data_IF_695569228079
#
_entry.id   IF_695569228079
#
_cell.length_a   1.000
_cell.length_b   1.000
_cell.length_c   1.000
_cell.angle_alpha   90.00
_cell.angle_beta   90.00
_cell.angle_gamma   90.00
#
_symmetry.space_group_name_H-M   'P 1'
#
loop_
_entity.id
_entity.type
_entity.pdbx_description
1 polymer ?
#
# COMPACT_ATOMS: atom_id res chain seq x y z
N UNK A 1 13.22 -24.97 3.77
CA UNK A 1 12.82 -23.78 4.54
C UNK A 1 13.23 -22.17 4.28
N UNK A 2 14.60 -21.73 4.29
CA UNK A 2 14.45 -20.46 3.93
C UNK A 2 14.05 -20.08 2.78
N UNK A 3 14.39 -20.81 1.77
CA UNK A 3 14.44 -20.33 0.33
C UNK A 3 12.89 -20.39 0.49
N UNK A 4 11.99 -20.92 1.22
CA UNK A 4 10.41 -20.87 0.47
C UNK A 4 9.84 -19.80 1.05
N UNK A 5 10.22 -19.28 2.45
CA UNK A 5 10.04 -17.74 2.64
C UNK A 5 10.28 -16.60 2.28
N UNK A 6 11.31 -16.65 1.13
CA UNK A 6 11.70 -15.53 -0.01
C UNK A 6 10.91 -15.87 -1.05
N UNK A 7 10.08 -16.86 -1.68
CA UNK A 7 9.25 -16.99 -2.80
C UNK A 7 7.93 -16.95 -2.39
N UNK A 8 7.46 -16.69 -0.68
CA UNK A 8 6.73 -16.05 -0.27
C UNK A 8 6.83 -14.62 0.14
N UNK A 9 8.25 -14.58 0.16
CA UNK A 9 8.48 -13.08 1.13
C UNK A 9 8.61 -12.10 0.53
N UNK A 10 7.81 -11.85 -0.76
CA UNK A 10 7.23 -10.35 -1.23
C UNK A 10 6.12 -10.38 -1.12
N UNK A 11 5.22 -11.21 -0.46
CA UNK A 11 3.76 -11.16 0.36
C UNK A 11 4.14 -11.13 2.11
N UNK A 12 5.41 -10.65 2.49
CA UNK A 12 5.51 -10.38 3.63
C UNK A 12 4.25 -9.23 3.65
N UNK A 13 3.27 -9.30 4.46
CA UNK A 13 2.76 -7.93 4.96
C UNK A 13 3.30 -7.31 6.23
N UNK A 14 4.56 -7.08 5.62
CA UNK A 14 5.32 -5.80 6.70
C UNK A 14 4.48 -4.65 6.36
N UNK A 15 3.80 -4.26 7.46
CA UNK A 15 2.92 -3.14 7.67
C UNK A 15 3.58 -2.59 8.90
N UNK A 16 4.88 -1.65 8.08
CA UNK A 16 5.76 -0.47 8.76
C UNK A 16 5.16 0.53 8.77
N UNK A 17 3.90 0.67 9.45
CA UNK A 17 3.44 2.23 9.93
C UNK A 17 4.29 3.14 10.29
N UNK A 18 5.25 3.90 9.63
CA UNK A 18 6.08 5.16 10.69
C UNK A 18 5.41 6.15 11.07
N UNK A 19 5.26 6.11 12.05
CA UNK A 19 4.48 7.49 12.47
C UNK A 19 4.96 8.71 13.05
N UNK A 20 5.17 9.77 12.72
CA UNK A 20 6.13 10.76 13.03
C UNK A 20 5.48 11.65 13.82
N UNK A 21 5.10 11.67 14.94
CA UNK A 21 3.99 13.38 15.44
C UNK A 21 5.17 14.43 15.60
N UNK A 22 4.80 14.80 14.62
CA UNK A 22 5.12 16.62 14.64
C UNK A 22 4.52 17.63 15.27
N UNK A 23 4.25 17.74 16.41
CA UNK A 23 3.78 18.96 17.19
C UNK A 23 4.59 19.95 16.68
N UNK A 24 3.84 20.80 16.04
CA UNK A 24 4.40 22.61 16.22
C UNK A 24 3.79 23.47 16.87
N UNK A 25 4.72 23.56 17.98
CA UNK A 25 4.67 24.61 18.90
C UNK A 25 4.90 25.61 18.26
N UNK A 26 3.46 26.40 17.93
CA UNK A 26 3.61 27.53 17.19
C UNK A 26 4.92 28.64 17.97
N UNK A 27 5.78 29.13 17.51
CA UNK A 27 7.10 30.04 18.50
C UNK A 27 5.82 30.74 18.62
N UNK A 28 6.12 30.77 19.91
CA UNK A 28 6.13 32.41 21.11
C UNK A 28 6.80 31.54 22.00
N UNK A 29 7.82 31.85 21.99
CA UNK A 29 8.89 31.73 24.06
C UNK A 29 7.79 32.53 24.61
N UNK A 30 7.89 31.40 25.77
CA UNK A 30 7.35 31.08 27.09
C UNK A 30 7.09 29.58 27.01
N UNK A 31 8.37 29.20 28.48
CA UNK A 31 8.24 27.96 29.34
C UNK A 31 6.77 27.34 29.50
N UNK A 32 6.07 27.20 28.82
CA UNK A 32 4.79 26.78 29.20
C UNK A 32 4.60 25.16 29.11
N UNK A 33 4.82 24.54 30.23
CA UNK A 33 4.07 22.71 30.61
C UNK A 33 3.15 22.77 29.48
N UNK A 34 3.44 21.62 28.55
CA UNK A 34 2.26 21.37 27.70
C UNK A 34 0.68 20.98 28.32
N UNK A 35 -0.37 22.19 28.09
CA UNK A 35 -1.80 22.09 28.83
C UNK A 35 -2.15 20.93 28.78
N UNK A 36 -3.35 20.22 29.51
CA UNK A 36 -4.46 19.20 29.79
C UNK A 36 -4.54 19.02 28.06
N UNK A 37 -4.96 20.22 27.37
CA UNK A 37 -5.97 20.64 26.28
C UNK A 37 -5.00 20.08 24.91
N UNK A 38 -3.69 20.37 25.13
CA UNK A 38 -2.47 19.98 24.16
C UNK A 38 -2.60 18.42 24.10
N UNK A 39 -2.16 17.63 25.22
CA UNK A 39 -2.24 16.32 25.33
C UNK A 39 -3.47 15.35 24.88
N UNK A 40 -4.93 15.92 24.86
CA UNK A 40 -6.11 15.94 24.26
C UNK A 40 -6.11 15.57 22.89
N UNK A 41 -5.61 16.94 22.37
CA UNK A 41 -5.42 17.13 20.87
C UNK A 41 -4.85 16.01 20.28
N UNK A 42 -3.68 15.46 21.13
CA UNK A 42 -2.68 14.80 20.55
C UNK A 42 -2.86 13.78 20.37
N UNK A 43 -3.80 13.15 21.11
CA UNK A 43 -4.60 11.95 21.26
C UNK A 43 -5.63 11.89 20.55
N UNK A 44 -6.36 12.71 20.10
CA UNK A 44 -7.41 12.85 19.13
C UNK A 44 -6.86 12.27 18.02
N UNK A 45 -5.24 13.48 17.21
CA UNK A 45 -4.63 12.99 16.31
C UNK A 45 -4.02 11.65 16.12
N UNK A 46 -3.70 11.07 17.08
CA UNK A 46 -3.09 9.66 17.49
C UNK A 46 -4.36 9.01 17.52
N UNK A 47 -5.68 8.79 17.70
CA UNK A 47 -6.94 7.85 16.84
C UNK A 47 -7.17 8.29 15.62
N UNK A 48 -6.95 9.36 14.95
CA UNK A 48 -7.07 9.37 13.72
C UNK A 48 -6.26 9.01 12.78
N UNK A 49 -4.93 8.73 12.87
CA UNK A 49 -3.56 8.15 12.65
C UNK A 49 -4.16 6.16 12.37
N UNK A 50 -4.56 5.95 13.88
CA UNK A 50 -4.67 4.46 13.75
C UNK A 50 -5.65 4.29 13.18
N UNK A 51 -6.76 5.07 13.50
CA UNK A 51 -8.12 4.58 12.15
C UNK A 51 -7.89 4.60 11.13
N UNK A 52 -6.97 5.65 10.87
CA UNK A 52 -6.68 5.82 8.90
C UNK A 52 -5.92 4.69 8.69
N UNK A 53 -4.64 4.11 9.31
CA UNK A 53 -3.57 3.04 9.30
C UNK A 53 -5.01 1.54 8.91
N UNK A 54 -6.40 1.51 9.76
CA UNK A 54 -7.05 0.50 10.05
C UNK A 54 -7.85 0.78 8.39
N UNK A 55 -8.22 1.71 8.39
CA UNK A 55 -8.72 1.49 6.75
C UNK A 55 -7.88 1.16 5.51
N UNK A 56 -6.85 1.26 5.75
CA UNK A 56 -5.52 1.45 4.64
C UNK A 56 -5.25 -0.20 4.74
N UNK A 57 -4.94 -0.97 6.03
CA UNK A 57 -5.20 -2.32 6.03
C UNK A 57 -6.41 -3.34 5.59
N UNK A 58 -7.67 -2.65 5.94
CA UNK A 58 -9.20 -3.06 5.29
C UNK A 58 -8.50 -2.96 4.02
N UNK A 59 -8.59 -2.03 2.99
CA UNK A 59 -8.43 -1.80 1.71
C UNK A 59 -7.13 -2.80 1.41
N UNK A 60 -6.35 -2.97 1.77
CA UNK A 60 -5.08 -3.81 1.79
C UNK A 60 -5.77 -5.51 1.17
N UNK A 61 -7.01 -5.98 2.48
CA UNK A 61 -7.11 -7.17 2.50
C UNK A 61 -8.15 -7.72 1.74
N UNK A 62 -8.67 -6.78 0.90
CA UNK A 62 -9.86 -6.10 -0.48
C UNK A 62 -9.15 -5.99 -1.39
N UNK A 63 -8.28 -5.47 -1.68
CA UNK A 63 -7.98 -4.99 -2.88
C UNK A 63 -6.58 -5.28 -2.98
N UNK A 64 -5.87 -6.91 -3.06
CA UNK A 64 -4.91 -7.51 -2.65
C UNK A 64 -4.29 -7.09 -4.77
N UNK A 65 -4.89 -7.31 -5.44
CA UNK A 65 -4.90 -7.70 -6.93
C UNK A 65 -5.36 -6.28 -7.58
N UNK A 66 -4.20 -5.93 -8.79
CA UNK A 66 -4.58 -4.97 -9.87
C UNK A 66 -4.74 -5.97 -11.41
N UNK A 67 -5.91 -5.89 -11.63
CA UNK A 67 -6.26 -6.66 -13.18
C UNK A 67 -5.82 -6.10 -13.88
N UNK A 68 -4.89 -6.50 -14.73
CA UNK A 68 -4.04 -5.46 -15.68
C UNK A 68 -4.80 -5.95 -17.22
N UNK A 69 -6.19 -6.53 -17.29
CA UNK A 69 -6.89 -6.85 -18.45
C UNK A 69 -8.04 -5.28 -18.76
N UNK A 70 -8.49 -4.65 -17.15
CA UNK A 70 -9.28 -3.86 -17.16
C UNK A 70 -8.80 -2.10 -18.06
N UNK A 71 -7.55 -2.56 -18.32
CA UNK A 71 -6.63 -0.85 -18.09
C UNK A 71 -5.95 -1.16 -20.19
N UNK A 72 -6.01 -2.37 -20.36
CA UNK A 72 -5.28 -2.47 -21.86
C UNK A 72 -4.49 -3.15 -22.03
N UNK A 73 -3.73 -4.01 -22.74
CA UNK A 73 -2.58 -4.82 -22.79
C UNK A 73 -1.45 -4.25 -22.35
N UNK A 74 -1.08 -3.04 -22.68
CA UNK A 74 -0.36 -2.45 -23.39
C UNK A 74 0.37 -1.02 -21.47
N UNK A 75 -0.66 -0.77 -20.84
CA UNK A 75 -0.70 0.13 -19.97
C UNK A 75 0.29 -0.64 -18.48
N UNK A 76 0.57 -1.92 -18.34
CA UNK A 76 1.56 -2.46 -17.60
C UNK A 76 2.66 -3.65 -18.30
N UNK A 77 2.60 -3.41 -19.52
CA UNK A 77 3.74 -4.18 -20.12
C UNK A 77 5.54 -4.00 -19.56
N UNK A 78 5.35 -3.04 -19.52
CA UNK A 78 6.56 -2.62 -18.63
C UNK A 78 7.11 -3.19 -17.64
N UNK A 79 6.17 -3.13 -16.88
CA UNK A 79 6.19 -3.15 -15.17
C UNK A 79 6.23 -5.02 -14.97
N UNK A 80 6.13 -5.66 -16.22
CA UNK A 80 6.25 -7.34 -16.01
C UNK A 80 8.03 -7.44 -16.69
N UNK A 81 8.29 -6.81 -17.56
CA UNK A 81 9.83 -6.86 -18.18
C UNK A 81 10.62 -6.19 -17.28
N UNK A 82 10.62 -5.03 -16.57
CA UNK A 82 11.64 -3.80 -16.09
C UNK A 82 12.24 -4.87 -14.52
N UNK A 83 11.66 -6.56 -14.65
CA UNK A 83 12.27 -6.99 -13.37
C UNK A 83 12.54 -8.53 -13.74
N UNK A 84 12.98 -8.95 -13.57
CA UNK A 84 13.44 -10.53 -13.81
C UNK A 84 13.96 -11.33 -12.70
N UNK A 85 14.88 -12.37 -12.69
CA UNK A 85 15.48 -13.25 -12.02
C UNK A 85 16.51 -12.57 -11.29
N UNK A 86 17.15 -11.78 -12.47
CA UNK A 86 18.80 -11.20 -12.39
C UNK A 86 18.55 -9.70 -11.68
N UNK A 87 18.12 -9.14 -11.98
CA UNK A 87 17.04 -7.96 -11.60
C UNK A 87 16.47 -7.95 -10.73
N UNK A 88 15.91 -8.48 -9.46
CA UNK A 88 14.69 -8.69 -8.71
C UNK A 88 13.52 -7.37 -8.35
N UNK A 89 14.20 -6.14 -8.52
CA UNK A 89 13.40 -5.35 -7.69
C UNK A 89 14.24 -3.91 -8.93
N UNK A 90 13.38 -3.26 -9.43
CA UNK A 90 13.65 -1.90 -9.60
C UNK A 90 12.36 -0.76 -8.93
N UNK A 91 13.39 0.23 -8.86
CA UNK A 91 12.38 1.74 -8.28
C UNK A 91 12.09 2.78 -9.53
N UNK A 92 10.77 2.60 -9.42
CA UNK A 92 10.21 3.73 -10.71
C UNK A 92 9.88 4.80 -10.55
N UNK A 93 10.47 6.08 -11.36
CA UNK A 93 10.72 7.38 -11.19
C UNK A 93 8.74 7.53 -11.36
N UNK A 94 8.14 8.38 -10.73
CA UNK A 94 6.51 8.83 -11.23
C UNK A 94 6.96 9.41 -12.41
N UNK A 95 7.44 9.69 -13.08
CA UNK A 95 7.44 10.82 -14.22
C UNK A 95 7.88 10.00 -15.14
N UNK A 96 8.39 8.63 -15.08
CA UNK A 96 9.03 8.41 -16.50
C UNK A 96 7.89 7.77 -17.36
N UNK A 97 7.73 8.09 -18.87
CA UNK A 97 6.84 8.05 -19.11
C UNK A 97 6.32 6.38 -19.45
N UNK A 98 7.39 5.27 -19.39
CA UNK A 98 6.80 3.86 -19.70
C UNK A 98 6.36 3.88 -18.88
N UNK A 99 5.85 3.60 -17.58
CA UNK A 99 5.56 3.73 -16.35
C UNK A 99 4.01 4.57 -15.90
N UNK A 100 4.20 5.74 -16.59
CA UNK A 100 3.19 6.99 -16.16
C UNK A 100 1.66 6.74 -16.12
N UNK A 101 1.30 5.89 -17.14
CA UNK A 101 -0.36 5.69 -16.84
C UNK A 101 -0.40 4.05 -16.26
N UNK A 102 0.60 3.29 -15.95
CA UNK A 102 0.41 2.24 -15.02
C UNK A 102 0.24 2.84 -13.41
N UNK A 103 0.78 3.79 -13.70
CA UNK A 103 1.29 4.45 -12.27
C UNK A 103 0.00 5.51 -11.59
N UNK A 104 -0.22 5.95 -12.62
CA UNK A 104 -1.47 7.16 -12.71
C UNK A 104 -3.16 6.02 -12.63
N UNK A 105 -3.06 5.13 -12.86
CA UNK A 105 -4.25 4.30 -12.52
C UNK A 105 -4.37 4.10 -10.87
N UNK A 106 -3.15 3.27 -10.78
CA UNK A 106 -3.12 2.96 -9.26
C UNK A 106 -3.03 3.98 -8.50
N UNK A 107 -2.55 5.13 -8.71
CA UNK A 107 -2.94 6.42 -8.52
C UNK A 107 -4.17 6.64 -8.15
N UNK A 108 -5.60 6.77 -9.27
CA UNK A 108 -6.39 6.73 -9.05
C UNK A 108 -7.84 6.12 -8.49
N UNK A 109 -7.22 4.72 -8.04
CA UNK A 109 -7.52 3.69 -7.25
C UNK A 109 -7.44 4.48 -5.68
N UNK A 110 -5.87 4.61 -5.13
CA UNK A 110 -5.98 4.98 -4.17
C UNK A 110 -6.27 6.78 -3.72
N UNK A 111 -6.19 7.58 -4.71
CA UNK A 111 -7.18 8.72 -4.59
C UNK A 111 -8.66 8.88 -4.10
N UNK A 112 -9.50 7.96 -4.95
CA UNK A 112 -10.68 7.62 -4.90
C UNK A 112 -10.74 7.18 -3.61
N UNK A 113 -10.37 6.17 -2.41
CA UNK A 113 -10.05 5.37 -1.69
C UNK A 113 -10.13 6.41 -0.33
N UNK A 114 -8.67 7.25 -0.36
CA UNK A 114 -8.40 8.54 0.26
C UNK A 114 -9.72 9.25 0.12
N UNK A 115 -10.26 9.39 -0.48
CA UNK A 115 -11.76 10.64 -0.21
C UNK A 115 -12.63 10.11 0.19
N UNK A 116 -12.63 8.78 0.05
CA UNK A 116 -13.79 8.04 0.88
C UNK A 116 -13.58 8.19 2.65
N UNK A 117 -12.37 8.31 2.67
CA UNK A 117 -11.33 7.66 4.46
C UNK A 117 -11.65 9.16 5.13
N UNK A 118 -11.28 10.58 3.88
CA UNK A 118 -11.43 12.05 4.36
C UNK A 118 -12.91 12.24 4.82
N UNK A 119 -13.51 11.78 3.75
CA UNK A 119 -14.92 12.37 4.16
C UNK A 119 -15.41 11.43 5.56
N UNK A 120 -15.36 10.24 5.96
CA UNK A 120 -15.69 9.50 6.87
C UNK A 120 -15.40 10.44 8.54
N UNK A 121 -13.76 10.33 8.04
CA UNK A 121 -13.04 11.01 9.32
C UNK A 121 -13.68 12.83 9.67
N UNK A 122 -13.81 13.14 8.57
CA UNK A 122 -14.48 14.76 8.86
C UNK A 122 -16.11 14.69 9.27
N UNK A 123 -16.65 13.56 8.87
CA UNK A 123 -17.67 13.83 9.41
C UNK A 123 -17.65 13.32 10.99
N UNK A 124 -16.96 12.42 11.55
CA UNK A 124 -17.05 12.31 13.08
C UNK A 124 -16.32 12.91 13.40
N UNK A 125 -15.54 14.12 12.80
CA UNK A 125 -15.21 14.78 13.47
C UNK A 125 -15.55 16.59 13.15
N UNK A 126 -16.67 16.51 12.41
CA UNK A 126 -17.23 17.65 11.61
C UNK A 126 -17.34 19.04 12.95
N UNK A 127 -17.23 19.26 14.13
CA UNK A 127 -17.03 20.48 14.91
C UNK A 127 -15.92 20.67 14.38
N UNK A 128 -14.48 20.21 13.92
CA UNK A 128 -13.46 20.53 13.97
C UNK A 128 -12.78 20.44 12.00
N UNK A 129 -13.74 19.70 11.71
CA UNK A 129 -13.24 19.73 9.70
C UNK A 129 -14.87 20.15 9.22
N UNK A 130 -15.23 21.53 9.49
CA UNK A 130 -16.16 22.16 8.47
C UNK A 130 -16.42 22.31 7.25
N UNK A 131 -15.14 23.14 7.13
CA UNK A 131 -15.02 23.07 5.00
C UNK A 131 -13.38 22.18 5.04
N UNK A 132 -12.84 21.49 5.37
CA UNK A 132 -11.77 20.74 5.48
C UNK A 132 -11.62 19.35 5.54
N UNK A 133 -10.67 18.73 5.27
CA UNK A 133 -10.02 17.34 5.61
C UNK A 133 -8.77 17.16 6.22
N UNK A 134 -9.34 16.16 6.87
CA UNK A 134 -8.07 15.35 7.40
C UNK A 134 -6.62 15.63 7.43
N UNK A 135 -7.14 14.46 6.17
CA UNK A 135 -5.89 13.86 5.12
C UNK A 135 -5.33 15.04 3.52
N UNK A 136 -4.20 14.72 4.05
CA UNK A 136 -3.27 15.40 3.06
C UNK A 136 -2.65 14.12 2.09
N UNK A 137 -2.08 13.65 0.60
CA UNK A 137 -1.62 12.73 0.40
C UNK A 137 -0.69 13.92 -0.38
N UNK A 138 0.78 13.33 -0.16
CA UNK A 138 1.80 13.71 -0.92
C UNK A 138 2.29 13.10 -2.18
N UNK A 139 1.50 13.26 -3.26
CA UNK A 139 1.86 12.19 -4.34
C UNK A 139 3.50 12.67 -4.75
N UNK A 140 4.28 13.62 -4.73
CA UNK A 140 5.69 13.89 -5.05
C UNK A 140 6.65 13.39 -4.33
N UNK A 141 6.15 12.56 -2.90
CA UNK A 141 7.20 12.45 -1.74
C UNK A 141 6.62 10.78 -2.11
N UNK A 142 5.97 10.08 -2.66
CA UNK A 142 5.89 8.42 -2.94
C UNK A 142 6.94 7.53 -4.13
N UNK A 143 7.20 6.49 -3.45
CA UNK A 143 8.03 5.86 -4.11
C UNK A 143 7.34 4.68 -4.62
N UNK A 144 7.55 4.29 -5.66
CA UNK A 144 6.76 2.90 -6.54
C UNK A 144 8.25 2.05 -6.55
N UNK A 145 7.59 0.93 -6.28
CA UNK A 145 9.05 -0.40 -6.38
C UNK A 145 8.29 -1.72 -6.93
N UNK A 146 8.72 -2.34 -7.95
CA UNK A 146 8.59 -3.17 -8.56
C UNK A 146 9.45 -4.59 -8.25
N UNK A 147 8.63 -5.34 -7.77
CA UNK A 147 9.71 -6.89 -7.55
C UNK A 147 9.36 -8.17 -8.48
N UNK A 148 9.94 -8.75 -9.08
CA UNK A 148 9.80 -9.95 -9.79
C UNK A 148 8.89 -11.15 -9.25
N UNK A 149 8.50 -11.76 -9.59
CA UNK A 149 7.30 -12.69 -8.84
C UNK A 149 8.07 -14.11 -9.74
N UNK A 150 8.53 -14.77 -9.44
CA UNK A 150 9.19 -16.35 -10.10
C UNK A 150 8.15 -17.04 -9.84
N UNK A 151 7.67 -17.22 -11.36
CA UNK A 151 6.34 -17.94 -11.60
C UNK A 151 6.47 -19.20 -11.55
N UNK A 152 7.82 -19.55 -12.11
CA UNK A 152 8.53 -20.91 -12.25
C UNK A 152 8.36 -21.76 -10.97
N UNK A 153 9.09 -21.17 -9.78
CA UNK A 153 9.05 -21.42 -8.42
C UNK A 153 7.99 -21.56 -8.03
N UNK A 154 7.27 -20.99 -8.42
CA UNK A 154 5.21 -20.94 -7.70
C UNK A 154 4.75 -22.41 -8.69
N UNK A 155 5.15 -22.61 -9.99
CA UNK A 155 4.93 -23.21 -10.59
C UNK A 155 5.33 -25.01 -10.01
N UNK A 156 6.80 -24.84 -9.88
CA UNK A 156 7.14 -26.21 -9.16
C UNK A 156 6.77 -26.46 -8.03
N UNK A 157 5.75 -25.37 -7.02
CA UNK A 157 4.97 -25.79 -5.35
C UNK A 157 3.94 -26.28 -6.31
N UNK A 158 3.25 -25.93 -7.08
CA UNK A 158 1.83 -25.97 -7.07
C UNK A 158 1.79 -26.35 -8.62
N UNK A 159 1.92 -27.78 -9.43
CA UNK A 159 2.31 -28.07 -10.67
C UNK A 159 0.69 -27.83 -11.41
N UNK A 160 -0.60 -28.55 -10.78
CA UNK A 160 -1.60 -28.22 -10.83
C UNK A 160 -2.06 -26.87 -11.49
N UNK A 161 -1.62 -25.89 -11.34
CA UNK A 161 -1.74 -24.41 -11.73
C UNK A 161 -0.55 -23.93 -12.81
N UNK A 162 -1.79 -23.57 -14.23
CA UNK A 162 -0.61 -23.37 -14.96
C UNK A 162 -0.22 -21.97 -15.04
N UNK A 163 1.32 -21.57 -15.82
CA UNK A 163 1.38 -20.18 -15.66
C UNK A 163 1.81 -20.09 -17.73
N UNK A 164 1.51 -20.36 -18.22
CA UNK A 164 1.24 -20.34 -19.51
C UNK A 164 0.60 -19.40 -20.25
N UNK A 165 1.45 -18.05 -20.03
CA UNK A 165 0.78 -16.93 -20.93
C UNK A 165 0.17 -15.59 -19.53
N UNK A 166 1.03 -16.20 -18.15
CA UNK A 166 0.71 -15.53 -16.63
C UNK A 166 2.40 -14.74 -16.83
N UNK A 167 1.50 -13.58 -16.39
CA UNK A 167 2.35 -12.50 -16.45
C UNK A 167 1.97 -11.83 -15.02
N UNK A 168 2.98 -12.00 -13.56
CA UNK A 168 2.86 -11.03 -12.24
C UNK A 168 4.25 -10.35 -11.96
N UNK A 169 3.62 -9.38 -11.35
CA UNK A 169 4.58 -8.65 -10.59
C UNK A 169 4.19 -8.18 -8.94
N UNK A 170 4.98 -7.83 -8.11
CA UNK A 170 4.61 -7.31 -6.72
C UNK A 170 4.96 -5.88 -6.96
N UNK A 171 3.85 -4.99 -6.61
CA UNK A 171 3.99 -3.57 -6.92
C UNK A 171 3.97 -3.12 -5.17
N UNK A 172 4.79 -2.62 -5.04
CA UNK A 172 5.10 -1.92 -3.41
C UNK A 172 4.89 -0.31 -3.95
N UNK A 173 3.92 0.50 -3.05
CA UNK A 173 3.98 1.57 -3.29
C UNK A 173 3.52 2.10 -1.80
N UNK A 174 4.77 3.16 -1.60
CA UNK A 174 5.23 3.95 -0.53
C UNK A 174 4.09 5.36 -0.59
N UNK A 175 3.52 5.82 -0.15
CA UNK A 175 2.60 6.67 0.31
C UNK A 175 3.49 7.33 1.42
N UNK A 176 3.35 8.64 1.20
CA UNK A 176 3.44 9.80 2.51
C UNK A 176 2.21 11.03 2.53
N UNK A 177 1.96 10.75 3.82
CA UNK A 177 0.61 11.39 3.61
C UNK A 177 0.21 12.38 5.63
N UNK A 178 -0.39 13.59 4.92
CA UNK A 178 -0.29 14.18 6.05
C UNK A 178 -1.67 14.53 6.67
N UNK A 179 -1.42 14.18 8.24
CA UNK A 179 -2.60 14.32 8.92
C UNK A 179 -2.90 15.71 9.97
N UNK A 180 -4.00 16.47 9.83
CA UNK A 180 -4.34 17.93 10.31
C UNK A 180 -5.43 17.36 11.46
N UNK A 181 -5.01 17.72 12.65
CA UNK A 181 -6.28 18.16 13.46
C UNK A 181 -6.16 19.52 14.46
N UNK A 182 -6.88 20.39 14.34
CA UNK A 182 -6.45 21.77 14.59
C UNK A 182 -5.34 22.63 14.23
N UNK A 183 -4.21 22.84 15.16
CA UNK A 183 -3.23 23.13 15.25
C UNK A 183 -2.28 22.28 15.01
N UNK A 184 -2.03 20.77 15.04
CA UNK A 184 -1.17 20.16 15.08
C UNK A 184 -1.72 18.87 13.88
N UNK A 185 -0.41 18.44 13.53
CA UNK A 185 -0.58 17.79 12.48
C UNK A 185 0.07 16.55 12.90
N UNK A 186 1.01 15.32 11.62
CA UNK A 186 1.28 14.23 11.81
C UNK A 186 1.50 13.83 10.33
N UNK A 187 2.86 13.45 10.33
CA UNK A 187 3.22 13.24 9.03
C UNK A 187 4.02 11.80 9.12
N UNK A 188 3.05 11.00 7.89
CA UNK A 188 3.09 9.34 8.11
C UNK A 188 3.43 8.59 6.75
N UNK A 189 4.05 7.84 6.85
CA UNK A 189 4.65 6.89 5.58
C UNK A 189 3.42 5.39 5.79
N UNK A 190 2.77 4.84 4.81
CA UNK A 190 2.01 3.57 4.21
C UNK A 190 2.79 3.12 3.30
N UNK A 191 2.90 1.53 3.29
CA UNK A 191 3.82 1.10 2.18
C UNK A 191 2.30 0.27 1.81
N UNK A 192 1.69 -0.15 0.44
CA UNK A 192 0.58 -0.85 0.46
C UNK A 192 1.82 -1.58 -0.86
N UNK A 193 1.40 -2.94 -0.50
CA UNK A 193 1.61 -4.22 -1.25
C UNK A 193 0.24 -4.91 -2.42
N UNK A 194 0.63 -4.88 -3.74
CA UNK A 194 -0.48 -5.47 -4.55
C UNK A 194 0.57 -6.20 -5.55
N UNK A 195 -0.43 -6.82 -5.95
CA UNK A 195 0.29 -8.45 -7.13
C UNK A 195 -0.48 -7.57 -8.40
N UNK A 196 0.39 -7.07 -9.66
CA UNK A 196 -0.37 -6.58 -10.35
C UNK A 196 -0.35 -7.89 -11.43
N UNK A 197 -1.08 -8.31 -12.28
CA UNK A 197 -1.41 -9.64 -13.39
C UNK A 197 -2.60 -9.59 -14.10
N UNK A 198 -2.58 -10.03 -15.23
CA UNK A 198 -3.32 -10.35 -16.34
C UNK A 198 -4.40 -11.19 -15.97
N UNK A 199 -3.72 -11.94 -14.91
CA UNK A 199 -4.85 -13.44 -14.30
C UNK A 199 -4.68 -13.46 -12.87
N UNK A 200 -5.44 -12.12 -12.14
CA UNK A 200 -5.59 -12.34 -10.83
C UNK A 200 -6.03 -13.53 -9.72
N UNK A 201 -6.84 -14.13 -10.27
CA UNK A 201 -7.73 -15.54 -10.18
C UNK A 201 -6.36 -16.78 -10.10
N UNK A 202 -5.67 -17.06 -11.03
CA UNK A 202 -4.34 -17.93 -11.08
C UNK A 202 -3.55 -17.57 -10.09
N UNK A 203 -3.21 -16.57 -9.88
CA UNK A 203 -2.47 -15.73 -8.95
C UNK A 203 -2.82 -16.23 -7.34
N UNK A 204 -4.26 -15.56 -7.15
CA UNK A 204 -5.06 -16.50 -6.13
C UNK A 204 -4.95 -17.57 -5.88
N UNK A 205 -4.59 -18.36 -6.59
CA UNK A 205 -4.76 -20.13 -6.65
C UNK A 205 -3.63 -20.40 -6.16
N UNK A 206 -2.52 -19.78 -6.58
CA UNK A 206 -1.01 -20.41 -6.21
C UNK A 206 -0.79 -19.93 -5.02
N UNK A 207 -1.17 -18.15 -4.12
CA UNK A 207 -1.23 -18.05 -3.06
C UNK A 207 -2.13 -19.35 -1.73
N UNK A 208 -3.16 -19.54 -2.71
CA UNK A 208 -3.61 -20.49 -1.58
C UNK A 208 -3.63 -21.76 -1.22
N UNK A 209 -3.21 -22.48 -2.62
CA UNK A 209 -2.69 -23.70 -2.47
C UNK A 209 -1.70 -24.27 -2.35
N UNK A 210 -0.62 -22.72 -2.34
CA UNK A 210 0.62 -22.57 -1.26
C UNK A 210 0.48 -22.57 0.13
N UNK A 211 -0.17 -22.02 0.85
CA UNK A 211 -0.86 -21.95 1.90
C UNK A 211 -1.39 -23.24 2.69
N UNK A 212 -1.59 -23.99 1.79
CA UNK A 212 -2.79 -25.24 2.23
C UNK A 212 -1.26 -26.37 2.16
N UNK A 213 -0.85 -26.40 1.38
CA UNK A 213 0.57 -27.06 1.69
C UNK A 213 1.16 -26.31 2.64
N UNK A 214 1.76 -25.40 3.16
CA UNK A 214 2.44 -25.10 4.44
C UNK A 214 1.50 -24.79 5.58
N UNK A 215 0.22 -25.16 5.80
CA UNK A 215 -0.45 -25.15 6.87
C UNK A 215 -0.42 -26.70 7.39
N UNK A 216 0.02 -27.53 6.06
CA UNK A 216 -0.01 -29.00 6.68
C UNK A 216 -1.64 -29.59 6.35
N UNK A 217 -2.20 -28.78 5.67
CA UNK A 217 -3.79 -29.79 4.97
C UNK A 217 -3.31 -30.38 3.66
N UNK A 218 -2.88 -31.65 3.75
CA UNK A 218 -2.31 -32.60 2.67
C UNK A 218 -3.39 -33.25 2.34
N UNK A 219 -4.42 -32.78 1.67
CA UNK A 219 -5.28 -33.99 1.31
C UNK A 219 -4.66 -34.40 0.16
N UNK A 220 -4.62 -35.48 0.22
CA UNK A 220 -4.01 -36.69 -0.87
C UNK A 220 -5.08 -37.03 -1.74
#
# INVERSE_FOLDING_TARGET
MKKLLIILGTISLTVGAITTLIACTGSKTNNATPGATTTKDAKVLNNIVNKTNKYFLDFLNSNQYVDTTQYGSEVFANFFNNVNKQEPTAVIDIADSNFNQGINNINTIFKNYLDQINIKIAQEYSNVYVNSYPLTWNMEKNISTLNFINLEDLHNLNPGVGIDGLKAVSYQFNIHYNIEYKKISSSNNFTFNFIISNDPQKINQFQTETMTKLSGDIYY
#
